data_IF_330660006435
#
_entry.id   IF_330660006435
#
_cell.length_a   1.000
_cell.length_b   1.000
_cell.length_c   1.000
_cell.angle_alpha   90.00
_cell.angle_beta   90.00
_cell.angle_gamma   90.00
#
_symmetry.space_group_name_H-M   'P 1'
#
loop_
_entity.id
_entity.type
_entity.pdbx_description
1 polymer ?
#
# COMPACT_ATOMS: atom_id res chain seq x y z
N UNK A 1 46.29 19.10 30.07
CA UNK A 1 44.98 19.01 29.05
C UNK A 1 43.12 18.33 29.44
N UNK A 2 42.35 18.84 29.04
CA UNK A 2 41.16 18.61 28.87
C UNK A 2 40.79 17.49 28.01
N UNK A 3 40.99 15.80 28.24
CA UNK A 3 40.64 15.12 27.75
C UNK A 3 38.89 14.65 27.40
N UNK A 4 38.77 15.21 25.86
CA UNK A 4 37.28 15.20 25.63
C UNK A 4 36.82 12.98 25.21
N UNK A 5 36.20 12.91 26.10
CA UNK A 5 36.02 11.40 25.72
C UNK A 5 34.60 11.42 25.11
N UNK A 6 34.22 10.72 24.03
CA UNK A 6 33.38 10.21 23.05
C UNK A 6 32.52 9.08 24.25
N UNK A 7 31.16 9.88 24.00
CA UNK A 7 30.63 8.65 24.49
C UNK A 7 29.70 7.45 23.86
N UNK A 8 29.81 6.37 24.48
CA UNK A 8 29.15 5.36 23.99
C UNK A 8 28.24 5.80 22.95
N UNK A 9 27.66 4.69 22.05
CA UNK A 9 26.92 4.71 20.97
C UNK A 9 25.39 4.89 21.24
N UNK A 10 25.19 4.33 22.06
CA UNK A 10 23.46 4.62 23.15
C UNK A 10 23.63 5.84 24.22
N UNK A 11 24.69 6.42 23.76
CA UNK A 11 24.30 7.54 24.46
C UNK A 11 25.28 8.72 23.71
N UNK A 12 23.92 10.25 24.67
CA UNK A 12 24.30 11.32 23.98
C UNK A 12 24.68 12.11 25.39
N UNK A 13 25.77 13.23 24.80
CA UNK A 13 26.24 14.17 25.87
C UNK A 13 25.42 15.33 26.33
N UNK A 14 24.79 15.37 27.66
CA UNK A 14 24.07 16.70 28.62
C UNK A 14 24.59 17.87 27.81
N UNK A 15 23.90 19.04 27.81
CA UNK A 15 23.92 20.15 27.08
C UNK A 15 24.81 20.62 28.00
N UNK A 16 25.43 20.55 29.30
CA UNK A 16 26.89 20.67 29.82
C UNK A 16 28.09 19.68 29.13
N UNK A 17 27.82 18.66 28.67
CA UNK A 17 28.96 17.74 28.43
C UNK A 17 29.66 17.20 29.02
N UNK A 18 28.95 17.20 30.25
CA UNK A 18 29.32 16.24 31.89
C UNK A 18 29.27 14.74 32.03
N UNK A 19 27.95 14.81 31.26
CA UNK A 19 27.44 13.50 31.26
C UNK A 19 26.77 12.83 30.26
N UNK A 20 26.78 11.39 30.18
CA UNK A 20 26.65 10.70 28.75
C UNK A 20 24.93 9.75 29.36
N UNK A 21 23.53 10.84 28.57
CA UNK A 21 22.53 10.23 28.88
C UNK A 21 21.94 8.95 27.83
N UNK A 22 20.91 8.53 28.07
CA UNK A 22 20.70 7.63 26.75
C UNK A 22 19.53 8.31 25.80
N UNK A 23 20.08 7.70 24.79
CA UNK A 23 19.60 8.78 23.61
C UNK A 23 18.02 8.41 23.52
N UNK A 24 17.31 9.26 23.16
CA UNK A 24 16.17 8.99 23.08
C UNK A 24 15.80 8.01 21.72
N UNK A 25 14.49 7.53 21.90
CA UNK A 25 14.13 6.54 21.29
C UNK A 25 12.73 7.06 19.93
N UNK A 26 12.76 7.29 19.28
CA UNK A 26 12.04 7.92 18.34
C UNK A 26 11.16 6.52 17.34
N UNK A 27 9.88 6.80 17.32
CA UNK A 27 8.97 6.23 16.72
C UNK A 27 7.62 7.14 16.35
N UNK A 28 7.04 6.36 15.33
CA UNK A 28 5.35 6.81 15.71
C UNK A 28 4.71 7.00 16.79
N UNK A 29 4.23 7.47 17.60
CA UNK A 29 3.49 7.08 18.72
C UNK A 29 2.02 7.91 18.55
N UNK A 30 0.81 6.98 19.34
CA UNK A 30 -0.75 7.30 19.10
C UNK A 30 -1.02 8.15 19.97
N UNK A 31 -0.03 8.46 20.66
CA UNK A 31 0.05 9.69 21.70
C UNK A 31 0.32 11.28 21.06
N UNK A 32 0.94 11.07 19.90
CA UNK A 32 1.54 12.62 19.29
C UNK A 32 0.41 12.62 18.56
N UNK A 33 0.04 13.73 18.65
CA UNK A 33 -0.81 14.92 17.43
C UNK A 33 -0.65 14.05 15.87
N UNK A 34 0.29 13.86 14.94
CA UNK A 34 -0.13 13.24 14.12
C UNK A 34 -0.32 11.59 13.83
N UNK A 35 0.34 10.69 14.95
CA UNK A 35 0.32 9.56 15.04
C UNK A 35 -1.14 9.15 15.25
N UNK A 36 -1.92 10.10 15.88
CA UNK A 36 -3.45 10.39 16.38
C UNK A 36 -4.25 10.39 15.20
N UNK A 37 -3.43 11.85 14.57
CA UNK A 37 -4.41 11.95 13.80
C UNK A 37 -4.01 10.96 12.22
N UNK A 38 -3.64 10.30 11.99
CA UNK A 38 -3.79 9.33 10.91
C UNK A 38 -4.51 7.97 11.05
N UNK A 39 -4.14 7.40 12.79
CA UNK A 39 -5.28 6.62 12.98
C UNK A 39 -7.05 7.17 12.57
N UNK A 40 -7.11 8.35 13.39
CA UNK A 40 -8.17 8.74 12.87
C UNK A 40 -8.60 8.85 11.79
N UNK A 41 -8.02 9.33 10.75
CA UNK A 41 -8.30 9.05 8.96
C UNK A 41 -8.88 8.18 8.76
N UNK A 42 -7.42 7.16 9.38
CA UNK A 42 -7.46 5.32 8.83
C UNK A 42 -9.08 4.73 9.17
N UNK A 43 -9.38 4.95 10.32
CA UNK A 43 -10.83 4.39 11.38
C UNK A 43 -11.79 5.16 10.14
N UNK A 44 -11.95 6.29 10.04
CA UNK A 44 -12.59 6.61 8.92
C UNK A 44 -12.96 6.40 7.73
N UNK A 45 -11.64 6.56 6.77
CA UNK A 45 -11.90 6.01 5.91
C UNK A 45 -12.49 4.35 5.36
N UNK A 46 -12.35 3.62 6.43
CA UNK A 46 -12.70 2.32 6.71
C UNK A 46 -13.99 2.31 7.16
N UNK A 47 -14.73 3.09 7.81
CA UNK A 47 -16.04 3.14 8.03
C UNK A 47 -16.59 4.05 6.86
N UNK A 48 -16.47 4.65 6.51
CA UNK A 48 -17.29 5.46 5.18
C UNK A 48 -17.13 4.04 4.12
N UNK A 49 -15.90 3.45 3.27
CA UNK A 49 -15.81 2.41 2.94
C UNK A 49 -17.13 1.15 3.37
N UNK A 50 -16.64 0.62 4.49
CA UNK A 50 -17.93 0.02 4.64
C UNK A 50 -19.07 0.20 4.66
N UNK A 51 -19.35 1.56 4.83
CA UNK A 51 -21.22 2.47 4.43
C UNK A 51 -20.99 2.62 2.94
N UNK A 52 -20.13 2.50 2.21
CA UNK A 52 -20.34 1.89 0.58
C UNK A 52 -20.60 0.73 0.80
N UNK A 53 -19.75 -0.44 1.13
CA UNK A 53 -20.12 -1.67 0.97
C UNK A 53 -21.24 -2.05 1.42
N UNK A 54 -21.82 -2.04 2.38
CA UNK A 54 -23.29 -1.96 2.72
C UNK A 54 -24.24 -1.83 2.04
N UNK A 55 -24.13 -0.29 1.53
CA UNK A 55 -25.28 -0.19 0.16
C UNK A 55 -25.17 -1.14 -0.98
N UNK A 56 -24.04 -1.53 -1.31
CA UNK A 56 -23.92 -2.20 -2.40
C UNK A 56 -24.27 -3.28 -2.14
N UNK A 57 -24.16 -4.38 -0.72
CA UNK A 57 -25.21 -4.99 -0.33
C UNK A 57 -26.94 -5.07 -0.50
N UNK A 58 -27.05 -3.51 0.12
CA UNK A 58 -29.18 -3.62 0.37
C UNK A 58 -29.28 -3.30 -1.15
N UNK A 59 -28.53 -2.52 -1.72
CA UNK A 59 -28.95 -2.64 -3.24
C UNK A 59 -28.36 -3.24 -4.10
N UNK A 60 -27.99 -4.45 -3.79
CA UNK A 60 -27.69 -5.77 -5.16
C UNK A 60 -28.55 -6.10 -5.87
N UNK A 61 -29.83 -5.75 -5.68
CA UNK A 61 -31.25 -5.75 -6.81
C UNK A 61 -31.13 -5.59 -7.88
N UNK A 62 -30.60 -3.84 -7.90
CA UNK A 62 -30.60 -3.15 -8.19
C UNK A 62 -29.88 -3.38 -9.88
N UNK A 63 -30.18 -3.03 -11.50
CA UNK A 63 -29.90 -3.72 -12.53
C UNK A 63 -28.37 -2.49 -12.23
N UNK A 64 -28.06 -1.49 -11.95
CA UNK A 64 -26.73 -0.94 -12.06
C UNK A 64 -25.79 -1.84 -11.04
N UNK A 65 -26.45 -2.40 -10.03
CA UNK A 65 -25.09 -3.23 -9.64
C UNK A 65 -24.71 -4.33 -9.93
N UNK A 66 -26.30 -4.95 -10.84
CA UNK A 66 -25.98 -6.39 -11.51
C UNK A 66 -25.48 -6.28 -12.33
N UNK A 67 -25.32 -5.27 -13.38
CA UNK A 67 -24.62 -4.69 -14.37
C UNK A 67 -22.85 -4.92 -13.98
N UNK A 68 -22.37 -4.19 -12.67
CA UNK A 68 -21.41 -4.10 -12.88
C UNK A 68 -20.85 -5.30 -11.59
N UNK A 69 -20.07 -6.23 -12.57
CA UNK A 69 -20.00 -7.58 -11.76
C UNK A 69 -19.47 -7.43 -10.12
N UNK A 70 -20.62 -7.92 -9.49
CA UNK A 70 -20.92 -8.19 -7.79
C UNK A 70 -19.86 -8.21 -7.10
N UNK A 71 -19.04 -9.80 -7.43
CA UNK A 71 -18.10 -10.07 -6.73
C UNK A 71 -16.67 -9.41 -6.92
N UNK A 72 -16.36 -8.43 -8.22
CA UNK A 72 -14.97 -7.80 -7.87
C UNK A 72 -15.55 -6.14 -7.58
N UNK A 73 -16.47 -5.85 -7.21
CA UNK A 73 -16.83 -4.91 -6.68
C UNK A 73 -16.89 -4.97 -4.83
N UNK A 74 -17.52 -5.97 -4.49
CA UNK A 74 -16.99 -6.69 -3.68
C UNK A 74 -15.50 -7.07 -3.00
N UNK A 75 -14.81 -7.35 -4.01
CA UNK A 75 -13.53 -7.40 -3.23
C UNK A 75 -12.73 -6.09 -3.15
N UNK A 76 -12.77 -5.38 -3.91
CA UNK A 76 -12.40 -4.00 -4.01
C UNK A 76 -12.59 -3.37 -3.14
N UNK A 77 -14.38 -3.57 -2.29
CA UNK A 77 -14.28 -2.45 -1.16
C UNK A 77 -13.79 -3.27 -0.07
N UNK A 78 -13.65 -4.19 0.11
CA UNK A 78 -12.85 -5.47 1.36
C UNK A 78 -11.72 -4.94 1.03
N UNK A 79 -10.93 -5.22 -0.12
CA UNK A 79 -9.46 -4.97 0.11
C UNK A 79 -8.92 -3.71 0.38
N UNK A 80 -9.65 -2.57 0.34
CA UNK A 80 -9.89 -1.28 0.38
C UNK A 80 -9.81 -1.11 1.80
N UNK A 81 -10.46 -1.75 2.30
CA UNK A 81 -11.07 -1.51 3.89
C UNK A 81 -9.59 -1.93 4.63
N UNK A 82 -9.28 -3.32 4.51
CA UNK A 82 -8.35 -3.99 4.66
C UNK A 82 -6.72 -2.64 4.80
N UNK A 83 -6.85 -2.22 3.29
CA UNK A 83 -6.01 -0.94 2.94
C UNK A 83 -5.53 0.13 4.04
N UNK A 84 -7.20 0.60 4.61
CA UNK A 84 -7.45 1.48 5.51
C UNK A 84 -7.03 0.95 6.58
N UNK A 85 -7.26 -0.16 7.09
CA UNK A 85 -6.87 -0.66 8.56
C UNK A 85 -4.94 -1.11 8.53
N UNK A 86 -4.44 -0.85 7.28
CA UNK A 86 -2.87 -1.22 7.32
C UNK A 86 -2.25 -0.54 7.57
N UNK A 87 -1.98 1.18 7.69
CA UNK A 87 -1.51 1.90 8.59
C UNK A 87 -1.80 1.97 9.99
N UNK A 88 -2.55 1.60 10.87
CA UNK A 88 -2.66 1.18 12.33
C UNK A 88 -1.66 0.38 12.59
N UNK A 89 -1.34 -0.83 11.90
CA UNK A 89 -0.22 -1.94 12.13
C UNK A 89 1.13 -0.76 12.12
N UNK A 90 1.04 0.58 11.46
CA UNK A 90 2.98 1.21 11.31
C UNK A 90 2.81 2.00 12.34
N UNK A 91 2.11 2.64 13.04
CA UNK A 91 1.76 3.23 14.02
C UNK A 91 2.12 2.50 15.85
N UNK A 92 3.03 2.85 16.25
CA UNK A 92 3.52 1.89 17.58
C UNK A 92 4.90 1.78 17.33
N UNK A 93 5.22 1.32 18.47
CA UNK A 93 7.00 0.54 18.19
C UNK A 93 6.98 -0.35 17.63
N UNK A 94 7.81 -0.50 16.55
CA UNK A 94 8.63 -1.60 15.64
C UNK A 94 8.89 -2.33 16.89
N UNK A 95 8.63 -4.12 16.47
CA UNK A 95 9.74 -5.13 16.92
C UNK A 95 9.67 -6.11 15.73
N UNK A 96 10.19 -7.36 16.24
CA UNK A 96 10.73 -7.65 15.13
C UNK A 96 9.31 -8.30 14.24
N UNK A 97 8.25 -9.04 15.32
CA UNK A 97 7.37 -9.12 14.75
C UNK A 97 6.15 -8.37 13.73
N UNK A 98 6.76 -6.92 14.33
CA UNK A 98 5.95 -6.19 13.70
C UNK A 98 5.84 -5.67 12.46
N UNK A 99 7.30 -5.69 12.21
CA UNK A 99 8.50 -5.24 11.24
C UNK A 99 7.67 -6.12 9.85
N UNK A 100 7.41 -7.70 10.18
CA UNK A 100 7.50 -8.21 9.25
C UNK A 100 5.93 -8.22 8.80
N UNK A 101 4.73 -7.98 9.58
CA UNK A 101 3.53 -8.07 9.36
C UNK A 101 3.31 -6.63 8.46
N UNK A 102 4.23 -5.56 9.07
CA UNK A 102 3.97 -4.28 8.35
C UNK A 102 4.34 -4.22 7.25
N UNK A 103 5.11 -4.93 6.62
CA UNK A 103 5.68 -4.75 5.14
C UNK A 103 5.05 -5.85 4.44
N UNK A 104 4.58 -7.39 5.07
CA UNK A 104 3.77 -8.33 4.19
C UNK A 104 2.51 -7.86 3.76
N UNK A 105 1.64 -7.18 5.16
CA UNK A 105 0.52 -6.46 5.01
C UNK A 105 -0.08 -5.77 3.89
N UNK A 106 0.88 -4.77 3.92
CA UNK A 106 1.24 -3.79 2.60
C UNK A 106 1.09 -4.26 1.43
N UNK A 107 2.33 -5.20 1.35
CA UNK A 107 2.50 -5.43 -0.42
C UNK A 107 0.85 -6.77 -0.67
N UNK A 108 0.22 -7.16 0.24
CA UNK A 108 -0.40 -8.33 0.22
C UNK A 108 -1.75 -7.93 -0.12
N UNK A 109 -2.01 -6.14 0.65
CA UNK A 109 -3.14 -5.53 0.47
C UNK A 109 -3.09 -5.18 -0.55
N UNK A 110 -1.93 -3.95 -1.04
CA UNK A 110 -2.11 -4.14 -2.15
C UNK A 110 -1.67 -4.28 -3.88
N UNK A 111 -1.45 -5.15 -3.40
CA UNK A 111 -1.33 -6.11 -4.72
C UNK A 111 -3.32 -6.65 -4.71
N UNK A 112 -3.86 -7.20 -4.03
CA UNK A 112 -5.13 -7.54 -3.81
C UNK A 112 -5.72 -6.09 -4.49
N UNK A 113 -5.46 -5.05 -3.83
CA UNK A 113 -6.24 -3.90 -4.27
C UNK A 113 -6.19 -3.67 -5.69
N UNK A 114 -4.75 -3.55 -6.48
CA UNK A 114 -4.48 -3.38 -7.74
C UNK A 114 -5.13 -4.30 -8.86
N UNK A 115 -5.28 -5.51 -8.42
CA UNK A 115 -5.08 -6.70 -9.09
C UNK A 115 -6.69 -6.65 -9.17
N UNK A 116 -7.57 -6.49 -8.26
CA UNK A 116 -8.94 -6.18 -8.43
C UNK A 116 -9.67 -5.07 -9.18
N UNK A 117 -8.48 -3.95 -8.85
CA UNK A 117 -8.89 -3.12 -10.11
C UNK A 117 -8.79 -3.01 -11.79
N UNK A 118 -7.72 -3.54 -11.76
CA UNK A 118 -7.23 -4.18 -13.31
C UNK A 118 -8.29 -5.54 -13.88
N UNK A 119 -8.58 -6.46 -12.73
CA UNK A 119 -9.47 -6.90 -12.79
C UNK A 119 -11.17 -6.88 -13.61
N UNK A 120 -11.50 -5.54 -12.85
CA UNK A 120 -12.59 -4.69 -12.88
C UNK A 120 -12.41 -3.85 -13.92
N UNK A 121 -11.28 -3.47 -14.39
CA UNK A 121 -11.17 -2.89 -15.73
C UNK A 121 -11.04 -3.87 -17.21
N UNK A 122 -10.73 -4.84 -16.99
CA UNK A 122 -10.72 -5.67 -18.10
C UNK A 122 -11.78 -6.61 -18.39
N UNK A 123 -12.54 -6.73 -16.74
CA UNK A 123 -13.87 -7.07 -17.60
C UNK A 123 -15.09 -5.66 -18.12
N UNK A 124 -14.72 -4.68 -18.03
CA UNK A 124 -15.59 -3.31 -18.52
C UNK A 124 -15.18 -3.68 -19.82
N UNK A 125 -14.22 -3.47 -20.63
CA UNK A 125 -12.96 -3.85 -21.62
C UNK A 125 -13.43 -4.86 -22.50
N UNK A 126 -14.10 -6.13 -21.64
CA UNK A 126 -14.13 -7.61 -22.14
C UNK A 126 -16.18 -7.26 -22.65
N UNK A 127 -16.58 -6.53 -21.85
CA UNK A 127 -18.56 -6.79 -21.63
C UNK A 127 -18.40 -5.35 -23.28
N UNK A 128 -18.08 -4.42 -23.45
CA UNK A 128 -17.96 -3.58 -24.50
C UNK A 128 -17.41 -3.69 -25.88
N UNK A 129 -16.47 -5.30 -25.41
CA UNK A 129 -15.76 -5.51 -26.78
C UNK A 129 -16.84 -6.87 -26.98
N UNK A 130 -17.49 -7.46 -26.48
CA UNK A 130 -18.77 -8.18 -27.14
C UNK A 130 -19.51 -7.67 -27.50
N UNK A 131 -20.15 -6.48 -27.37
CA UNK A 131 -20.84 -5.59 -28.42
C UNK A 131 -20.48 -5.43 -29.88
N UNK A 132 -18.92 -5.60 -30.01
CA UNK A 132 -18.49 -5.47 -31.83
C UNK A 132 -18.54 -6.98 -31.84
N UNK A 133 -19.08 -6.96 -33.11
CA UNK A 133 -19.18 -8.28 -33.91
C UNK A 133 -17.86 -9.08 -34.50
N UNK A 134 -16.67 -8.46 -34.83
CA UNK A 134 -15.37 -8.71 -35.60
C UNK A 134 -14.55 -8.93 -34.63
N UNK A 135 -14.33 -8.63 -32.96
CA UNK A 135 -13.24 -8.91 -32.25
C UNK A 135 -13.06 -9.98 -31.94
N UNK A 136 -11.16 -10.71 -32.07
CA UNK A 136 -10.45 -11.57 -31.11
C UNK A 136 -10.96 -11.77 -30.20
N UNK A 137 -11.57 -10.77 -29.12
CA UNK A 137 -11.63 -10.47 -27.71
C UNK A 137 -13.01 -11.42 -27.49
N UNK A 138 -13.85 -12.22 -28.28
CA UNK A 138 -15.01 -12.46 -27.95
C UNK A 138 -14.59 -13.89 -27.52
N UNK A 139 -12.93 -14.78 -28.37
CA UNK A 139 -12.83 -16.04 -27.73
C UNK A 139 -12.66 -15.64 -26.64
N UNK A 140 -12.03 -14.75 -25.54
CA UNK A 140 -11.71 -14.36 -24.56
C UNK A 140 -12.71 -14.40 -23.54
N UNK A 141 -13.62 -13.60 -23.93
CA UNK A 141 -14.65 -13.68 -22.53
C UNK A 141 -15.70 -15.10 -22.53
N UNK A 142 -15.10 -16.25 -23.08
CA UNK A 142 -15.50 -17.43 -23.18
C UNK A 142 -14.88 -18.20 -21.57
N UNK A 143 -13.67 -17.63 -21.62
CA UNK A 143 -12.67 -18.33 -20.07
C UNK A 143 -13.00 -17.40 -19.32
N UNK A 144 -13.60 -16.38 -19.04
CA UNK A 144 -13.68 -15.33 -17.59
C UNK A 144 -12.28 -15.38 -17.10
N UNK A 145 -11.73 -14.53 -17.62
CA UNK A 145 -10.20 -14.12 -17.45
C UNK A 145 -9.88 -13.26 -16.01
N UNK A 146 -10.94 -12.34 -15.93
CA UNK A 146 -11.22 -11.57 -14.96
C UNK A 146 -11.05 -12.40 -13.58
N UNK A 147 -11.79 -13.37 -13.17
CA UNK A 147 -12.10 -14.39 -12.24
C UNK A 147 -10.74 -14.66 -11.71
N UNK A 148 -9.58 -15.27 -13.12
CA UNK A 148 -8.40 -16.15 -12.63
C UNK A 148 -7.40 -14.57 -12.32
N UNK A 149 -7.63 -13.37 -12.49
CA UNK A 149 -6.17 -12.23 -12.45
C UNK A 149 -6.01 -12.38 -10.97
N UNK A 150 -7.22 -11.78 -10.21
CA UNK A 150 -6.58 -11.61 -8.84
C UNK A 150 -6.16 -12.35 -8.10
N UNK A 151 -6.86 -13.87 -8.13
CA UNK A 151 -5.85 -14.73 -7.24
C UNK A 151 -4.87 -15.57 -7.75
N UNK A 152 -4.25 -15.42 -9.06
CA UNK A 152 -3.17 -15.40 -9.59
C UNK A 152 -2.07 -14.52 -9.41
N UNK A 153 -2.16 -13.09 -9.17
CA UNK A 153 -1.52 -11.59 -9.21
C UNK A 153 -1.35 -11.94 -7.29
N UNK A 154 -2.19 -12.45 -6.69
CA UNK A 154 -2.46 -12.43 -5.11
C UNK A 154 -0.82 -13.66 -5.06
N UNK A 155 -1.23 -14.86 -5.65
CA UNK A 155 -0.49 -15.78 -5.53
C UNK A 155 0.91 -15.74 -5.85
N UNK A 156 1.59 -14.89 -6.49
CA UNK A 156 2.79 -14.01 -7.14
C UNK A 156 3.50 -13.85 -6.09
N UNK A 157 2.32 -13.02 -5.16
CA UNK A 157 2.96 -11.55 -3.97
C UNK A 157 3.03 -12.30 -2.85
N UNK A 158 2.21 -13.48 -2.62
CA UNK A 158 2.66 -14.39 -1.85
C UNK A 158 3.59 -14.95 -1.45
N UNK A 159 4.06 -15.65 -2.74
CA UNK A 159 5.30 -16.25 -3.12
C UNK A 159 6.55 -15.78 -2.73
N UNK A 160 6.55 -14.24 -3.47
CA UNK A 160 7.39 -13.46 -3.32
C UNK A 160 7.76 -12.97 -1.65
N UNK A 161 6.43 -12.54 -0.67
CA UNK A 161 6.66 -12.17 0.34
C UNK A 161 7.33 -13.61 1.15
N UNK A 162 6.76 -14.98 0.99
CA UNK A 162 7.43 -15.94 1.66
C UNK A 162 9.17 -16.14 1.57
N UNK A 163 9.10 -16.23 -0.22
CA UNK A 163 10.91 -15.94 -0.23
C UNK A 163 11.53 -14.81 0.25
N UNK A 164 11.08 -13.76 0.69
CA UNK A 164 11.64 -12.82 1.37
C UNK A 164 11.72 -12.86 3.21
N UNK A 165 10.51 -13.64 3.01
CA UNK A 165 10.50 -13.79 4.76
C UNK A 165 11.49 -14.90 5.18
N UNK A 166 11.71 -15.96 5.10
CA UNK A 166 12.57 -17.13 4.80
C UNK A 166 13.96 -17.08 4.94
N UNK A 167 14.62 -16.35 3.77
CA UNK A 167 15.78 -15.98 3.22
C UNK A 167 16.25 -15.00 3.87
N UNK A 168 15.38 -13.18 4.09
CA UNK A 168 16.17 -12.28 4.82
C UNK A 168 14.68 -11.48 5.06
N UNK A 169 14.03 -12.21 6.63
CA UNK A 169 13.22 -11.39 6.94
C UNK A 169 13.45 -10.37 7.73
N UNK A 170 12.33 -8.99 7.25
CA UNK A 170 12.52 -7.48 7.94
C UNK A 170 13.06 -8.06 9.60
N UNK A 171 13.69 -7.40 10.32
CA UNK A 171 13.89 -6.64 11.73
C UNK A 171 14.37 -5.74 12.28
N UNK A 172 13.50 -5.71 13.67
CA UNK A 172 13.87 -4.19 14.37
C UNK A 172 15.36 -3.75 14.30
N UNK A 173 16.01 -2.77 13.67
CA UNK A 173 17.11 -2.38 13.94
C UNK A 173 17.37 -1.11 14.45
N UNK A 174 17.88 -0.47 15.54
CA UNK A 174 18.72 0.82 16.24
C UNK A 174 19.62 1.16 15.40
N UNK A 175 18.79 2.54 14.56
CA UNK A 175 19.69 2.92 13.51
C UNK A 175 20.02 4.54 14.56
N UNK A 176 21.60 4.25 15.00
CA UNK A 176 22.10 5.23 15.99
C UNK A 176 23.01 6.13 15.19
N UNK A 177 23.17 6.41 13.82
CA UNK A 177 23.43 7.31 12.75
C UNK A 177 22.14 8.39 12.06
N UNK A 178 21.18 7.61 11.63
CA UNK A 178 20.34 8.44 11.64
C UNK A 178 20.12 9.78 11.48
N UNK A 179 20.06 10.40 12.97
CA UNK A 179 19.65 11.36 13.47
C UNK A 179 21.01 12.04 14.80
N UNK A 180 21.66 13.11 14.99
CA UNK A 180 22.17 13.14 16.11
C UNK A 180 21.70 13.23 17.28
N UNK A 181 21.88 12.33 18.09
CA UNK A 181 21.35 12.64 19.39
C UNK A 181 20.32 11.94 19.72
N UNK A 182 19.60 10.84 18.72
CA UNK A 182 18.49 10.23 18.86
C UNK A 182 18.82 8.64 18.17
N UNK A 183 18.09 7.70 18.75
CA UNK A 183 17.85 6.56 18.18
C UNK A 183 16.99 6.03 17.95
N UNK A 184 16.55 5.84 15.81
CA UNK A 184 15.54 5.65 15.56
C UNK A 184 15.97 4.10 15.73
N UNK A 185 14.28 4.07 15.56
CA UNK A 185 13.81 2.18 15.99
C UNK A 185 13.04 2.37 14.42
N UNK A 186 13.84 1.51 13.58
CA UNK A 186 13.24 1.15 11.94
C UNK A 186 13.35 -0.57 11.74
N UNK A 187 12.47 -0.61 10.59
CA UNK A 187 12.28 -1.78 10.16
C UNK A 187 13.57 -1.84 8.99
N UNK A 188 14.52 -2.53 9.36
CA UNK A 188 15.55 -2.85 8.59
C UNK A 188 14.45 -3.85 7.36
N UNK A 189 14.60 -3.98 6.42
CA UNK A 189 14.13 -5.12 5.25
C UNK A 189 15.13 -6.31 4.95
N UNK A 190 16.37 -6.00 5.68
CA UNK A 190 16.82 -7.55 5.46
C UNK A 190 17.58 -7.27 4.29
N UNK A 191 17.20 -7.94 2.99
CA UNK A 191 17.57 -8.14 1.84
C UNK A 191 16.77 -6.61 1.41
N UNK A 192 18.03 -5.79 0.21
CA UNK A 192 17.13 -4.97 -0.06
C UNK A 192 16.59 -5.20 -1.73
N UNK A 193 17.69 -6.43 -2.17
CA UNK A 193 17.15 -6.93 -3.44
C UNK A 193 15.57 -7.62 -3.25
N UNK A 194 15.46 -8.21 -2.32
CA UNK A 194 14.29 -8.65 -2.08
C UNK A 194 13.16 -8.00 -1.81
N UNK A 195 13.56 -6.90 -1.17
CA UNK A 195 12.43 -6.07 -1.09
C UNK A 195 12.03 -5.28 -2.35
N UNK A 196 13.11 -4.71 -3.27
CA UNK A 196 12.67 -4.06 -4.28
C UNK A 196 12.18 -4.78 -5.36
N UNK A 197 12.39 -6.56 -4.90
CA UNK A 197 11.60 -6.81 -6.18
C UNK A 197 10.07 -7.59 -5.63
N UNK A 198 9.96 -7.51 -4.31
CA UNK A 198 8.35 -7.18 -4.30
C UNK A 198 7.92 -5.86 -4.16
N UNK A 199 8.46 -4.63 -4.11
CA UNK A 199 7.80 -3.37 -4.30
C UNK A 199 7.89 -3.26 -6.42
N UNK A 200 8.99 -3.68 -6.64
CA UNK A 200 8.69 -3.94 -8.29
C UNK A 200 7.55 -4.62 -8.81
N UNK A 201 7.43 -5.65 -8.10
CA UNK A 201 6.15 -6.40 -8.87
C UNK A 201 4.77 -5.52 -8.68
N UNK A 202 5.13 -4.88 -7.47
CA UNK A 202 3.57 -4.37 -7.33
C UNK A 202 3.50 -2.74 -8.23
N UNK A 203 4.60 -2.52 -8.79
CA UNK A 203 4.76 -1.30 -9.92
C UNK A 203 4.87 -1.89 -11.19
N UNK A 204 5.07 -3.11 -11.36
CA UNK A 204 4.95 -3.65 -12.63
C UNK A 204 3.33 -4.10 -12.23
N UNK A 205 2.70 -4.15 -11.52
CA UNK A 205 0.98 -4.61 -11.96
C UNK A 205 0.47 -3.20 -11.66
N UNK A 206 1.03 -2.04 -11.30
CA UNK A 206 0.09 -0.99 -11.09
C UNK A 206 0.56 -0.01 -12.77
N UNK A 207 1.25 -0.54 -13.22
CA UNK A 207 1.92 0.38 -14.47
C UNK A 207 0.99 -0.63 -15.88
N UNK A 208 0.90 -2.21 -15.42
CA UNK A 208 -0.19 -2.69 -16.77
C UNK A 208 -1.54 -2.11 -16.27
N UNK A 209 -1.95 -2.19 -14.64
CA UNK A 209 -3.02 -1.59 -14.78
C UNK A 209 -3.36 -0.33 -14.81
N UNK A 210 -2.64 1.02 -15.03
CA UNK A 210 -2.75 2.37 -15.68
C UNK A 210 -2.74 1.91 -17.17
N UNK A 211 -1.99 1.11 -17.93
CA UNK A 211 -1.69 1.36 -19.34
C UNK A 211 -3.59 0.64 -19.82
N UNK A 212 -4.13 -0.62 -19.07
CA UNK A 212 -5.49 -0.65 -19.49
C UNK A 212 -6.44 -0.07 -19.13
N UNK A 213 -6.43 0.60 -18.15
CA UNK A 213 -7.45 1.92 -17.59
C UNK A 213 -6.73 2.87 -18.84
N UNK A 214 -6.24 3.64 -18.92
CA UNK A 214 -6.20 4.17 -20.39
C UNK A 214 -6.48 3.82 -21.80
N UNK A 215 -6.55 2.43 -22.11
CA UNK A 215 -7.33 1.95 -22.99
C UNK A 215 -8.51 2.01 -23.17
N UNK A 216 -9.18 1.90 -21.82
CA UNK A 216 -10.65 1.80 -21.26
C UNK A 216 -11.09 2.73 -21.66
N UNK A 217 -10.43 4.28 -21.49
CA UNK A 217 -10.87 5.97 -21.87
C UNK A 217 -11.41 5.69 -23.42
N UNK A 218 -11.29 5.18 -24.30
CA UNK A 218 -11.26 5.02 -25.66
C UNK A 218 -13.05 4.35 -25.83
N UNK A 219 -13.60 3.71 -25.00
CA UNK A 219 -14.44 3.13 -25.02
C UNK A 219 -15.79 3.84 -24.91
N UNK A 220 -17.24 4.04 -26.06
CA UNK A 220 -18.14 5.10 -25.90
C UNK A 220 -19.06 4.23 -24.62
N UNK A 221 -18.93 5.15 -23.38
CA UNK A 221 -19.13 4.97 -21.89
C UNK A 221 -20.51 5.42 -21.59
N UNK A 222 -21.54 5.03 -21.55
CA UNK A 222 -23.02 5.01 -21.21
C UNK A 222 -23.49 5.95 -19.41
N UNK A 223 -21.83 5.42 -18.62
CA UNK A 223 -21.97 5.87 -17.37
C UNK A 223 -20.40 6.76 -17.06
N UNK A 224 -19.88 7.12 -17.90
CA UNK A 224 -18.31 7.90 -17.46
C UNK A 224 -17.54 6.64 -16.72
N UNK A 225 -17.91 5.47 -16.28
CA UNK A 225 -17.24 4.77 -15.32
C UNK A 225 -15.51 4.43 -15.66
N UNK A 226 -15.58 4.43 -16.80
CA UNK A 226 -14.36 4.15 -17.38
C UNK A 226 -13.34 5.56 -17.51
N UNK A 227 -13.58 6.27 -17.39
CA UNK A 227 -13.19 7.92 -16.86
C UNK A 227 -12.47 8.12 -15.76
N UNK A 228 -13.76 7.31 -14.81
CA UNK A 228 -13.50 7.78 -13.18
C UNK A 228 -12.16 6.72 -12.78
N UNK A 229 -12.39 5.47 -13.44
CA UNK A 229 -11.35 4.07 -13.09
C UNK A 229 -10.06 4.82 -13.62
N UNK A 230 -9.85 5.42 -14.85
CA UNK A 230 -8.66 5.80 -15.27
C UNK A 230 -7.93 6.98 -14.80
N UNK A 231 -8.45 7.97 -14.16
CA UNK A 231 -8.58 8.97 -13.47
C UNK A 231 -7.92 8.69 -11.92
N UNK A 232 -8.67 7.35 -11.11
CA UNK A 232 -8.08 6.64 -10.57
C UNK A 232 -7.19 6.75 -10.13
N UNK A 233 -6.61 5.58 -11.46
CA UNK A 233 -5.23 5.00 -11.45
C UNK A 233 -3.75 6.06 -11.73
N UNK A 234 -4.00 7.30 -12.22
CA UNK A 234 -3.61 8.28 -12.42
C UNK A 234 -3.11 9.01 -11.15
N UNK A 235 -4.23 9.02 -10.59
CA UNK A 235 -3.90 9.79 -9.39
C UNK A 235 -3.23 8.99 -8.66
N UNK A 236 -3.79 7.08 -8.27
CA UNK A 236 -2.61 6.39 -7.68
C UNK A 236 -1.25 6.31 -7.79
N UNK A 237 -1.13 6.35 -9.29
CA UNK A 237 0.38 6.48 -9.69
C UNK A 237 1.44 7.69 -9.35
N UNK A 238 0.45 8.72 -9.95
CA UNK A 238 1.32 10.03 -8.98
C UNK A 238 1.42 10.10 -7.43
N UNK A 239 0.88 9.59 -6.69
CA UNK A 239 1.23 9.33 -5.27
C UNK A 239 2.36 8.99 -5.13
N UNK A 240 1.77 7.47 -5.94
CA UNK A 240 3.55 6.38 -5.72
C UNK A 240 4.46 7.03 -6.71
N UNK A 241 4.87 7.63 -7.55
CA UNK A 241 5.56 8.08 -7.63
C UNK A 241 6.67 9.16 -7.26
N UNK A 242 5.57 10.37 -6.42
CA UNK A 242 6.01 11.32 -5.67
C UNK A 242 6.27 10.62 -3.89
N UNK A 243 6.03 9.52 -4.09
CA UNK A 243 6.34 8.91 -2.27
C UNK A 243 7.96 8.81 -2.60
N UNK A 244 8.42 7.65 -3.57
CA UNK A 244 9.57 7.51 -4.00
C UNK A 244 10.75 8.49 -3.39
N UNK A 245 10.44 10.47 -4.00
CA UNK A 245 11.76 11.42 -3.45
C UNK A 245 11.25 11.61 -1.93
N UNK A 246 10.44 12.20 -1.51
CA UNK A 246 9.64 11.84 -0.40
C UNK A 246 10.52 11.06 0.73
N UNK A 247 10.37 9.77 0.42
CA UNK A 247 10.83 8.40 1.25
C UNK A 247 12.44 8.34 1.39
N UNK A 248 13.21 8.65 0.19
CA UNK A 248 14.05 8.82 0.41
C UNK A 248 14.86 10.03 1.09
N UNK A 249 13.75 11.46 1.15
CA UNK A 249 14.18 12.87 1.63
C UNK A 249 13.40 12.61 3.07
N UNK A 250 13.35 12.48 3.82
CA UNK A 250 12.79 11.91 5.23
C UNK A 250 13.30 10.84 5.83
N UNK A 251 13.77 11.07 7.56
CA UNK A 251 14.28 10.03 8.00
C UNK A 251 13.56 9.77 8.75
N UNK A 252 13.50 8.97 10.27
CA UNK A 252 12.94 8.68 11.17
C UNK A 252 11.94 8.72 11.50
N UNK A 253 10.88 9.19 12.33
CA UNK A 253 9.40 8.99 12.06
C UNK A 253 8.47 9.15 11.09
N UNK A 254 8.96 10.45 10.27
CA UNK A 254 8.49 10.91 9.53
C UNK A 254 8.56 9.75 7.91
N UNK A 255 9.47 9.44 7.42
CA UNK A 255 9.69 7.82 6.72
C UNK A 255 8.19 7.03 7.01
N UNK A 256 7.81 6.88 8.17
CA UNK A 256 6.82 5.74 8.48
C UNK A 256 5.47 6.89 7.71
N UNK A 257 5.55 8.37 8.68
CA UNK A 257 4.24 8.92 8.13
C UNK A 257 4.16 9.39 6.66
N UNK A 258 5.05 9.73 5.77
CA UNK A 258 5.02 9.49 3.98
C UNK A 258 4.88 8.45 3.77
N UNK A 259 4.87 7.02 4.15
CA UNK A 259 3.93 6.04 4.22
C UNK A 259 3.07 5.72 3.95
N UNK A 260 2.40 5.97 5.63
CA UNK A 260 1.13 6.14 6.08
C UNK A 260 0.27 7.29 5.12
N UNK A 261 0.65 8.19 4.84
CA UNK A 261 0.14 9.41 4.02
C UNK A 261 0.34 8.61 2.66
N UNK A 262 0.64 8.14 1.74
CA UNK A 262 0.51 7.35 0.69
C UNK A 262 -0.07 6.22 0.70
N UNK A 263 0.02 5.35 1.40
CA UNK A 263 -1.59 4.19 1.51
C UNK A 263 -2.81 5.03 1.51
N UNK A 264 -2.97 6.10 2.56
CA UNK A 264 -4.14 6.52 2.73
C UNK A 264 -4.85 7.31 1.42
N UNK A 265 -3.70 7.71 0.97
CA UNK A 265 -4.36 8.99 0.02
C UNK A 265 -4.50 7.89 -1.73
N UNK A 266 -3.76 6.73 -1.62
CA UNK A 266 -3.89 5.61 -2.79
C UNK A 266 -5.47 4.69 -2.57
#
# INVERSE_FOLDING_TARGET
>A
DTECLKCPEDKWPDSRKEKCLPKLIQFLNYEESLGYALACISILFCLLTFSVFCLFLVKQKTPIVKANNRELSYLLLISLMFGFLCPLTFIGRPNQITCMIRRVMFAVIFSLCVSALLAKTINVIMIFSATNPDSKLKKLMGLRIPVYIVPGCKMIQIILCIVWLTTAAPFAEFNMAAEKGIIVIECNEGSRVLFACVLGYMGLLATISLSVAFLARKLPDTFNETKFITFSMLVFASVWVTFIPAYLSTKGKQTVAVEIFAILSS
#
